data_IF_176142617197
#
_entry.id   IF_176142617197
#
_cell.length_a   1.000
_cell.length_b   1.000
_cell.length_c   1.000
_cell.angle_alpha   90.00
_cell.angle_beta   90.00
_cell.angle_gamma   90.00
#
_symmetry.space_group_name_H-M   'P 1'
#
loop_
_entity.id
_entity.type
_entity.pdbx_description
1 polymer ?
#
# COMPACT_ATOMS: atom_id res chain seq x y z
N UNK A 1 3.50 -45.03 -26.41
CA UNK A 1 3.58 -44.03 -26.78
C UNK A 1 3.01 -43.12 -26.90
N UNK A 2 1.62 -43.31 -27.25
CA UNK A 2 0.62 -42.39 -27.49
C UNK A 2 -0.38 -42.78 -26.08
N UNK A 3 -0.24 -43.66 -24.82
CA UNK A 3 -0.78 -43.27 -23.46
C UNK A 3 0.15 -42.41 -22.61
N UNK A 4 1.10 -42.18 -23.13
CA UNK A 4 2.47 -41.77 -22.21
C UNK A 4 2.29 -40.20 -22.35
N UNK A 5 1.74 -39.81 -23.79
CA UNK A 5 2.07 -38.37 -23.95
C UNK A 5 0.92 -37.65 -23.74
N UNK A 6 -0.47 -38.43 -23.57
CA UNK A 6 -1.61 -38.18 -22.94
C UNK A 6 -1.77 -37.83 -21.54
N UNK A 7 -1.16 -38.88 -21.01
CA UNK A 7 -0.35 -38.64 -19.14
C UNK A 7 0.07 -37.16 -19.23
N UNK A 8 0.94 -36.64 -19.75
CA UNK A 8 1.86 -35.69 -19.59
C UNK A 8 0.59 -34.67 -20.13
N UNK A 9 0.24 -34.55 -21.14
CA UNK A 9 -0.66 -33.65 -21.42
C UNK A 9 -1.88 -33.62 -20.45
N UNK A 10 -2.11 -34.58 -19.49
CA UNK A 10 -3.46 -33.99 -18.80
C UNK A 10 -2.63 -33.89 -17.30
N UNK A 11 -1.48 -34.13 -16.92
CA UNK A 11 -0.18 -33.74 -16.16
C UNK A 11 -0.29 -32.14 -16.20
N UNK A 12 0.15 -31.69 -17.44
CA UNK A 12 0.08 -30.24 -17.52
C UNK A 12 -1.01 -29.51 -17.51
N UNK A 13 -1.90 -29.87 -18.38
CA UNK A 13 -3.39 -29.60 -17.74
C UNK A 13 -3.87 -28.91 -16.05
N UNK A 14 -3.89 -29.75 -15.66
CA UNK A 14 -3.77 -30.09 -14.05
C UNK A 14 -2.59 -29.37 -13.54
N UNK A 15 -1.64 -28.89 -13.77
CA UNK A 15 -0.49 -27.96 -13.30
C UNK A 15 -0.94 -26.38 -13.80
N UNK A 16 -1.52 -26.01 -14.94
CA UNK A 16 -2.37 -24.55 -14.91
C UNK A 16 -3.68 -24.64 -14.07
N UNK A 17 -4.13 -25.52 -14.17
CA UNK A 17 -5.75 -25.77 -13.23
C UNK A 17 -5.77 -25.63 -11.56
N UNK A 18 -4.56 -25.59 -11.02
CA UNK A 18 -4.34 -26.24 -9.35
C UNK A 18 -4.15 -24.85 -8.64
N UNK A 19 -4.93 -24.39 -7.85
CA UNK A 19 -4.59 -23.30 -6.57
C UNK A 19 -4.16 -22.21 -7.49
N UNK A 20 -4.53 -21.16 -7.92
CA UNK A 20 -4.17 -19.74 -7.79
C UNK A 20 -3.60 -19.49 -6.89
N UNK A 21 -2.27 -19.01 -6.10
CA UNK A 21 -2.02 -18.50 -5.13
C UNK A 21 -3.06 -17.15 -4.51
N UNK A 22 -3.93 -17.02 -5.22
CA UNK A 22 -4.91 -15.54 -4.51
C UNK A 22 -5.85 -16.18 -3.03
N UNK A 23 -5.86 -15.26 -2.49
CA UNK A 23 -6.64 -15.24 -0.94
C UNK A 23 -7.81 -15.38 -1.26
N UNK A 24 -8.63 -15.99 -0.37
CA UNK A 24 -10.59 -15.74 -0.50
C UNK A 24 -11.13 -14.07 -0.63
N UNK A 25 -11.75 -14.21 -0.79
CA UNK A 25 -12.18 -12.66 -1.24
C UNK A 25 -12.42 -11.80 0.27
N UNK A 26 -12.76 -12.27 1.38
CA UNK A 26 -12.89 -12.16 2.53
C UNK A 26 -11.44 -12.01 3.21
N UNK A 27 -10.26 -12.87 2.69
CA UNK A 27 -9.61 -12.75 3.52
C UNK A 27 -8.35 -11.45 2.67
N UNK A 28 -8.48 -11.58 1.03
CA UNK A 28 -7.90 -10.16 0.15
C UNK A 28 -8.54 -8.88 1.16
N UNK A 29 -10.00 -9.15 1.52
CA UNK A 29 -10.67 -7.39 1.95
C UNK A 29 -9.85 -7.25 3.34
N UNK A 30 -9.81 -8.20 4.11
CA UNK A 30 -9.15 -8.07 5.57
C UNK A 30 -8.10 -7.80 5.45
N UNK A 31 -7.13 -8.24 4.72
CA UNK A 31 -5.25 -8.19 4.50
C UNK A 31 -5.35 -7.18 4.33
N UNK A 32 -6.50 -6.52 2.67
CA UNK A 32 -6.10 -4.60 2.21
C UNK A 32 -6.50 -3.70 2.46
N UNK A 33 -7.63 -4.03 3.47
CA UNK A 33 -8.32 -2.76 4.44
C UNK A 33 -7.73 -2.57 5.89
N UNK A 34 -6.79 -3.84 6.32
CA UNK A 34 -5.82 -3.79 7.66
C UNK A 34 -4.66 -2.74 7.32
N UNK A 35 -4.29 -3.67 6.08
CA UNK A 35 -2.96 -2.75 5.55
C UNK A 35 -3.14 -1.38 5.28
N UNK A 36 -4.48 -0.93 4.28
CA UNK A 36 -4.60 0.58 4.60
C UNK A 36 -4.83 1.19 5.36
N UNK A 37 -5.13 0.73 5.98
CA UNK A 37 -5.84 1.93 7.67
C UNK A 37 -4.84 1.90 7.98
N UNK A 38 -3.72 1.15 8.45
CA UNK A 38 -2.36 1.03 8.96
C UNK A 38 -1.21 2.32 7.76
N UNK A 39 -1.45 1.93 6.86
CA UNK A 39 -0.64 3.22 6.06
C UNK A 39 -1.28 4.91 6.39
N UNK A 40 -2.77 5.00 6.44
CA UNK A 40 -3.58 5.97 6.67
C UNK A 40 -3.23 6.62 7.98
N UNK A 41 -3.13 5.64 9.15
CA UNK A 41 -3.02 5.94 10.46
C UNK A 41 -1.15 6.56 10.40
N UNK A 42 -0.16 5.97 9.72
CA UNK A 42 0.98 6.24 9.92
C UNK A 42 1.01 8.05 9.39
N UNK A 43 0.20 7.91 7.64
CA UNK A 43 0.41 8.87 7.20
C UNK A 43 -0.47 10.17 8.37
N UNK A 44 -1.21 9.81 8.59
CA UNK A 44 -2.07 10.82 9.66
C UNK A 44 -0.99 11.36 11.09
N UNK A 45 -0.08 10.23 11.56
CA UNK A 45 0.69 10.91 12.41
C UNK A 45 2.04 11.98 11.94
N UNK A 46 2.60 11.44 10.65
CA UNK A 46 3.08 12.14 9.88
C UNK A 46 2.84 13.47 9.71
N UNK A 47 1.72 13.81 9.18
CA UNK A 47 0.98 14.91 9.09
C UNK A 47 1.06 16.09 10.16
N UNK A 48 0.67 14.76 11.57
CA UNK A 48 0.02 15.48 12.58
C UNK A 48 1.87 16.37 13.02
N UNK A 49 2.46 15.77 12.88
CA UNK A 49 4.01 16.10 13.54
C UNK A 49 4.72 16.84 12.57
N UNK A 50 4.48 17.34 11.36
CA UNK A 50 4.65 17.75 10.27
C UNK A 50 3.76 19.08 10.36
N UNK A 51 2.64 19.51 11.10
CA UNK A 51 1.71 20.60 11.23
C UNK A 51 2.49 21.44 12.54
N UNK A 52 3.10 20.84 13.31
CA UNK A 52 3.58 21.39 14.80
C UNK A 52 4.62 22.43 14.20
N UNK A 53 5.34 21.92 13.17
CA UNK A 53 6.86 23.34 12.48
C UNK A 53 5.99 24.17 11.07
N UNK A 54 5.21 23.85 10.78
CA UNK A 54 4.42 24.85 9.76
C UNK A 54 4.32 26.35 10.57
N UNK A 55 4.09 27.04 9.65
CA UNK A 55 3.43 28.55 9.80
C UNK A 55 4.84 29.29 11.10
N UNK A 56 5.91 28.90 11.33
CA UNK A 56 6.99 29.35 12.25
C UNK A 56 6.60 29.13 13.96
N UNK A 57 6.32 27.65 13.59
CA UNK A 57 5.57 27.24 15.26
C UNK A 57 6.99 26.64 15.61
N UNK A 58 6.92 26.72 17.13
CA UNK A 58 7.97 26.57 17.85
C UNK A 58 7.74 25.02 18.53
N UNK A 59 6.97 24.55 17.39
CA UNK A 59 6.49 23.36 18.03
C UNK A 59 7.42 22.34 18.11
N UNK A 60 7.80 21.41 18.76
CA UNK A 60 9.03 20.35 19.09
C UNK A 60 8.05 19.08 18.94
N UNK A 61 8.95 18.87 17.00
CA UNK A 61 8.83 17.54 16.26
C UNK A 61 9.18 16.51 16.76
N UNK A 62 8.50 15.40 16.86
CA UNK A 62 9.10 14.20 17.37
C UNK A 62 9.32 13.55 15.80
N UNK A 63 10.47 13.29 15.46
CA UNK A 63 11.27 13.47 14.52
C UNK A 63 11.44 11.76 14.20
N UNK A 64 11.40 10.77 15.76
CA UNK A 64 11.47 9.71 15.87
C UNK A 64 10.37 9.12 15.71
N UNK A 65 9.42 9.57 16.17
CA UNK A 65 7.97 9.02 15.66
C UNK A 65 8.09 9.18 14.32
N UNK A 66 8.00 10.44 13.50
CA UNK A 66 7.77 10.49 12.05
C UNK A 66 8.45 9.43 11.48
N UNK A 67 9.84 9.37 11.67
CA UNK A 67 10.86 8.28 11.11
C UNK A 67 9.85 6.86 11.00
N UNK A 68 9.76 6.45 12.43
CA UNK A 68 8.77 5.09 12.49
C UNK A 68 7.87 4.75 12.15
N UNK A 69 6.60 6.05 11.76
CA UNK A 69 5.43 6.07 10.92
C UNK A 69 6.22 6.07 9.56
N UNK A 70 7.13 6.70 8.77
CA UNK A 70 7.22 6.38 7.55
C UNK A 70 7.78 5.32 7.29
N UNK A 71 8.77 4.73 8.16
CA UNK A 71 8.80 3.77 7.86
C UNK A 71 7.77 2.33 7.69
N UNK A 72 6.59 2.45 8.88
CA UNK A 72 5.70 1.63 9.30
C UNK A 72 4.49 1.65 8.00
N UNK A 73 3.95 2.91 7.31
CA UNK A 73 3.36 2.97 6.29
C UNK A 73 4.47 2.74 5.12
N UNK A 74 5.53 2.64 4.63
CA UNK A 74 6.42 1.99 3.72
C UNK A 74 5.70 0.24 3.75
N UNK A 75 5.75 0.19 4.40
CA UNK A 75 5.75 -1.87 5.14
C UNK A 75 4.36 -1.53 4.74
N UNK A 76 3.77 -1.27 4.96
CA UNK A 76 1.90 -1.15 4.75
C UNK A 76 2.00 -1.35 3.44
N UNK A 77 2.42 -0.76 2.24
CA UNK A 77 2.67 -0.38 1.10
C UNK A 77 3.19 -1.32 0.36
N UNK A 78 3.89 -1.85 0.87
CA UNK A 78 4.37 -3.32 0.64
C UNK A 78 3.70 -4.73 0.74
N UNK A 79 2.87 -4.80 2.26
CA UNK A 79 1.86 -5.56 2.38
C UNK A 79 1.36 -5.76 1.45
N UNK A 80 0.33 -4.14 0.66
CA UNK A 80 -0.73 -4.61 0.15
C UNK A 80 0.17 -5.33 -1.37
N UNK A 81 1.06 -4.29 -1.74
CA UNK A 81 1.58 -4.85 -3.19
C UNK A 81 2.12 -6.28 -3.09
N UNK A 82 2.25 -6.96 -2.07
CA UNK A 82 2.30 -8.31 -2.36
C UNK A 82 1.31 -9.15 -1.98
N UNK A 83 0.18 -8.82 -1.71
CA UNK A 83 -1.37 -9.41 -1.65
C UNK A 83 -1.15 -10.32 -3.02
N UNK A 84 -2.12 -11.20 -2.79
CA UNK A 84 -2.45 -12.20 -4.23
C UNK A 84 -3.77 -12.11 -4.44
N UNK A 85 -4.83 -11.02 -5.16
CA UNK A 85 -6.16 -10.73 -5.17
C UNK A 85 -6.65 -11.71 -6.04
N UNK A 86 -7.96 -12.29 -5.28
CA UNK A 86 -9.23 -12.97 -6.12
C UNK A 86 -9.57 -12.30 -7.44
N UNK A 87 -9.41 -13.16 -8.44
CA UNK A 87 -9.79 -12.94 -9.87
C UNK A 87 -10.94 -11.95 -10.30
N UNK A 88 -12.14 -11.62 -9.64
CA UNK A 88 -12.97 -10.57 -9.66
C UNK A 88 -12.50 -9.06 -9.20
N UNK A 89 -10.79 -9.12 -8.37
CA UNK A 89 -10.25 -7.63 -8.21
C UNK A 89 -8.96 -7.48 -8.60
N UNK A 90 -8.62 -8.62 -9.72
CA UNK A 90 -7.12 -8.60 -9.61
C UNK A 90 -7.01 -7.52 -10.76
N UNK A 91 -7.92 -6.81 -11.93
CA UNK A 91 -7.42 -5.81 -12.69
C UNK A 91 -7.39 -4.50 -11.68
N UNK A 92 -8.51 -4.33 -10.90
CA UNK A 92 -8.59 -2.93 -9.83
C UNK A 92 -7.37 -3.30 -9.06
N UNK A 93 -6.93 -4.10 -8.59
CA UNK A 93 -5.55 -4.27 -7.59
C UNK A 93 -4.13 -3.65 -8.47
N UNK A 94 -4.17 -4.30 -9.81
CA UNK A 94 -3.22 -4.38 -10.83
C UNK A 94 -3.35 -2.74 -11.24
N UNK A 95 -4.36 -1.84 -11.52
CA UNK A 95 -4.40 -0.58 -11.67
C UNK A 95 -3.46 0.13 -10.68
N UNK A 96 -4.36 -0.22 -9.39
CA UNK A 96 -3.95 0.30 -8.09
C UNK A 96 -2.27 0.54 -8.18
N UNK A 97 -1.63 -0.33 -7.71
CA UNK A 97 -0.67 -0.89 -8.16
C UNK A 97 0.48 -0.05 -8.89
N UNK A 98 0.15 0.31 -10.32
CA UNK A 98 0.32 1.25 -10.87
C UNK A 98 0.88 2.89 -9.98
N UNK A 99 0.26 3.00 -9.44
CA UNK A 99 -0.02 4.06 -8.34
C UNK A 99 0.45 4.17 -7.43
N UNK A 100 0.99 2.83 -6.69
CA UNK A 100 1.57 2.88 -5.44
C UNK A 100 3.21 3.59 -5.29
N UNK A 101 4.10 3.42 -6.14
CA UNK A 101 5.51 4.15 -6.69
C UNK A 101 4.91 5.37 -5.59
N UNK A 102 4.69 6.54 -6.19
CA UNK A 102 4.33 7.96 -5.35
C UNK A 102 4.33 7.60 -4.10
N UNK A 103 3.21 7.16 -3.06
CA UNK A 103 3.12 6.75 -2.00
C UNK A 103 4.15 6.39 -1.30
N UNK A 104 4.81 5.18 -2.45
CA UNK A 104 6.18 4.60 -1.54
C UNK A 104 7.56 5.77 -1.67
N UNK A 105 7.61 6.42 -2.98
CA UNK A 105 8.57 7.07 -2.58
C UNK A 105 8.42 8.35 -1.81
N UNK A 106 7.19 8.66 -0.99
CA UNK A 106 7.02 10.21 -0.39
C UNK A 106 7.13 9.51 1.25
N UNK A 107 6.95 7.91 1.29
CA UNK A 107 7.32 7.62 2.89
C UNK A 107 8.71 8.01 3.20
N UNK A 108 9.48 7.22 1.62
CA UNK A 108 11.34 6.84 1.89
C UNK A 108 11.78 8.56 1.88
N UNK A 109 10.97 9.34 1.83
CA UNK A 109 11.24 10.80 1.90
C UNK A 109 11.42 11.45 3.26
N UNK A 110 9.74 11.34 3.69
CA UNK A 110 9.65 11.76 4.85
C UNK A 110 10.49 10.61 5.60
N UNK A 111 10.76 9.60 5.99
CA UNK A 111 11.98 8.96 6.53
C UNK A 111 13.34 9.70 6.84
N UNK A 112 13.80 10.00 5.44
CA UNK A 112 14.76 10.56 4.97
C UNK A 112 15.19 12.49 5.64
N UNK A 113 13.84 12.89 5.51
CA UNK A 113 13.64 14.31 6.59
C UNK A 113 14.05 14.29 7.86
N UNK A 114 13.48 12.95 8.73
CA UNK A 114 13.08 12.49 9.44
C UNK A 114 14.41 12.38 10.36
N UNK A 115 15.20 11.51 9.47
CA UNK A 115 16.63 11.29 10.17
C UNK A 115 17.82 12.24 9.79
N UNK A 116 17.89 13.26 8.56
CA UNK A 116 18.74 14.34 8.82
C UNK A 116 17.96 15.63 8.92
N UNK A 117 18.03 15.74 10.06
CA UNK A 117 17.24 17.26 11.00
C UNK A 117 18.17 18.04 10.81
N UNK A 118 19.25 18.30 9.92
CA UNK A 118 19.56 19.18 8.90
C UNK A 118 18.66 19.73 7.85
N UNK A 119 17.86 19.29 7.70
CA UNK A 119 16.66 19.35 6.44
C UNK A 119 16.09 20.74 6.13
N UNK A 120 17.16 21.03 5.68
CA UNK A 120 16.49 22.93 5.12
C UNK A 120 15.40 22.92 4.43
N UNK A 121 14.05 24.09 4.78
CA UNK A 121 13.27 24.49 3.92
C UNK A 121 13.24 23.42 2.72
N UNK A 122 14.09 22.92 1.86
CA UNK A 122 13.88 22.76 0.55
C UNK A 122 13.65 21.21 0.72
N UNK A 123 14.34 20.49 2.00
CA UNK A 123 13.49 19.17 1.84
C UNK A 123 12.23 18.77 2.91
N UNK A 124 11.90 20.01 2.85
CA UNK A 124 10.42 19.71 3.22
C UNK A 124 9.65 20.31 2.37
N UNK A 125 10.17 21.62 1.59
CA UNK A 125 9.45 21.81 -0.03
C UNK A 125 9.48 20.54 -0.28
N UNK A 126 10.38 19.86 -0.74
CA UNK A 126 10.61 18.53 -1.20
C UNK A 126 9.40 17.25 -1.43
N UNK A 127 9.23 17.64 -0.17
CA UNK A 127 8.12 16.09 1.02
C UNK A 127 6.94 16.88 0.62
N UNK A 128 6.36 18.80 0.67
CA UNK A 128 5.54 18.74 0.62
C UNK A 128 5.07 18.60 -1.08
N UNK A 129 6.08 18.89 -2.16
CA UNK A 129 5.90 18.96 -3.32
C UNK A 129 5.80 17.32 -3.63
N UNK A 130 6.31 16.44 -3.22
CA UNK A 130 6.18 14.94 -3.45
C UNK A 130 4.94 15.00 -3.36
N UNK A 131 4.17 14.26 -4.80
CA UNK A 131 2.60 13.71 -4.37
C UNK A 131 2.67 12.98 -3.82
N UNK A 132 1.74 13.09 -2.44
CA UNK A 132 0.68 12.02 -1.95
C UNK A 132 -0.13 11.75 -3.04
N UNK A 133 0.13 10.62 -3.53
CA UNK A 133 -0.63 10.14 -5.00
C UNK A 133 -2.23 9.58 -4.44
N UNK A 134 -3.06 11.11 -4.59
CA UNK A 134 -4.32 10.98 -4.45
C UNK A 134 -4.86 9.71 -5.31
N UNK A 135 -3.62 9.30 -6.53
CA UNK A 135 -4.55 8.84 -7.37
C UNK A 135 -4.61 7.24 -6.91
N UNK A 136 -3.70 7.08 -5.90
CA UNK A 136 -3.59 5.30 -5.28
C UNK A 136 -5.06 5.51 -4.06
N UNK A 137 -4.86 6.61 -3.34
CA UNK A 137 -6.36 6.66 -2.43
C UNK A 137 -7.84 6.49 -2.96
N UNK A 138 -7.58 7.16 -3.81
CA UNK A 138 -8.75 7.17 -4.81
C UNK A 138 -9.59 5.92 -5.00
N UNK A 139 -8.48 5.00 -5.68
CA UNK A 139 -8.41 3.65 -6.56
C UNK A 139 -8.55 2.67 -4.98
N UNK A 140 -7.59 2.87 -3.94
CA UNK A 140 -7.88 1.85 -2.78
C UNK A 140 -9.59 2.23 -2.15
N UNK A 141 -10.01 3.29 -2.15
CA UNK A 141 -11.52 3.57 -1.54
C UNK A 141 -12.42 2.85 -2.59
N UNK A 142 -12.09 2.82 -4.00
CA UNK A 142 -13.17 2.43 -5.01
C UNK A 142 -12.98 0.66 -5.11
N UNK A 143 -12.07 0.17 -4.53
CA UNK A 143 -11.92 -1.64 -4.25
C UNK A 143 -12.52 -1.41 -3.29
N UNK A 144 -12.78 -0.63 -2.19
CA UNK A 144 -13.20 -0.72 -0.99
C UNK A 144 -14.91 -0.78 -1.11
N UNK A 145 -15.44 0.11 -1.26
CA UNK A 145 -16.53 0.26 -1.96
C UNK A 145 -16.88 -1.23 -2.85
N UNK A 146 -16.22 -1.54 -3.78
CA UNK A 146 -16.40 -3.21 -4.70
C UNK A 146 -16.63 -4.01 -3.86
N UNK A 147 -16.14 -3.92 -2.48
CA UNK A 147 -15.88 -5.38 -1.99
C UNK A 147 -17.19 -5.11 -0.76
N UNK A 148 -17.31 -3.75 -0.31
CA UNK A 148 -18.74 -3.82 0.25
C UNK A 148 -19.52 -3.93 -0.79
N UNK A 149 -19.88 -3.74 -1.56
CA UNK A 149 -21.09 -3.87 -2.86
C UNK A 149 -21.29 -5.30 -2.75
N UNK A 150 -20.08 -6.11 -2.62
CA UNK A 150 -20.05 -7.65 -2.93
C UNK A 150 -19.87 -8.42 -1.73
N UNK A 151 -21.04 -7.60 -0.54
CA UNK A 151 -21.08 -8.30 0.68
C UNK A 151 -20.07 -8.40 1.47
N UNK A 152 -19.29 -8.17 1.27
CA UNK A 152 -17.66 -8.36 2.20
C UNK A 152 -18.11 -7.50 3.22
N UNK A 153 -17.31 -8.16 4.62
CA UNK A 153 -17.16 -7.08 6.02
C UNK A 153 -15.98 -6.68 6.00
N UNK A 154 -16.06 -5.59 6.77
CA UNK A 154 -14.97 -4.17 6.54
C UNK A 154 -14.66 -4.68 8.14
N UNK A 155 -13.67 -4.84 8.45
CA UNK A 155 -13.34 -5.20 10.34
C UNK A 155 -13.17 -4.21 10.84
#
# INVERSE_FOLDING_TARGET
MKKILAVILAALTIMVSGCSGALSEQEYCDRFFDSYCSFLTDVRVISSEFSKIQDGGSGDCDWDKVKTSAISARSSLEAIEKLAPPEKYSAQHSEMMEKISGNKNWCDIAAQVADDRSATEEKLDELRDSVFEKSFNSAAVALIFQMKEGGLELK
#
